data_IF_806721032456
#
_entry.id   IF_806721032456
#
_cell.length_a   1.000
_cell.length_b   1.000
_cell.length_c   1.000
_cell.angle_alpha   90.00
_cell.angle_beta   90.00
_cell.angle_gamma   90.00
#
_symmetry.space_group_name_H-M   'P 1'
#
loop_
_entity.id
_entity.type
_entity.pdbx_description
1 polymer ?
#
# COMPACT_ATOMS: atom_id res chain seq x y z
N UNK A 1 -0.43 -17.91 16.78
CA UNK A 1 0.84 -17.40 17.48
C UNK A 1 1.78 -17.10 15.94
N UNK A 2 2.29 -17.30 14.58
CA UNK A 2 2.82 -16.61 13.42
C UNK A 2 2.46 -15.04 13.72
N UNK A 3 1.44 -14.43 13.91
CA UNK A 3 1.06 -13.25 13.50
C UNK A 3 1.90 -12.31 15.24
N UNK A 4 1.95 -13.47 16.45
CA UNK A 4 2.72 -12.90 17.44
C UNK A 4 4.43 -12.60 17.36
N UNK A 5 4.69 -13.31 16.80
CA UNK A 5 6.44 -13.59 16.66
C UNK A 5 6.75 -12.57 15.06
N UNK A 6 5.79 -12.26 14.32
CA UNK A 6 5.79 -11.82 13.29
C UNK A 6 5.45 -10.18 14.11
N UNK A 7 5.01 -9.36 14.67
CA UNK A 7 4.88 -8.47 15.67
C UNK A 7 5.81 -8.25 16.29
N UNK A 8 6.63 -9.17 17.23
CA UNK A 8 7.68 -8.66 18.08
C UNK A 8 9.24 -8.81 17.28
N UNK A 9 9.48 -8.73 16.06
CA UNK A 9 10.50 -8.62 15.06
C UNK A 9 10.88 -9.66 14.85
N UNK A 10 10.58 -11.01 15.37
CA UNK A 10 11.15 -12.79 15.53
C UNK A 10 10.97 -12.90 13.93
N UNK A 11 10.90 -12.31 12.84
CA UNK A 11 10.74 -12.82 11.52
C UNK A 11 11.16 -14.18 11.44
N UNK A 12 12.47 -14.51 11.74
CA UNK A 12 12.58 -15.93 11.53
C UNK A 12 12.17 -16.86 12.16
N UNK A 13 11.47 -16.88 13.10
CA UNK A 13 10.97 -17.72 13.57
C UNK A 13 9.55 -17.80 13.79
N UNK A 14 8.65 -16.66 13.36
CA UNK A 14 7.66 -16.70 12.49
C UNK A 14 7.95 -17.59 10.95
N UNK A 15 9.10 -17.15 9.87
CA UNK A 15 9.37 -18.25 9.13
C UNK A 15 9.54 -19.31 9.37
N UNK A 16 10.46 -19.98 10.60
CA UNK A 16 10.33 -21.45 10.54
C UNK A 16 9.08 -22.35 10.97
N UNK A 17 8.46 -21.78 11.64
CA UNK A 17 6.68 -21.56 12.15
C UNK A 17 6.09 -21.70 10.77
N UNK A 18 5.78 -20.85 9.82
CA UNK A 18 5.33 -21.02 8.57
C UNK A 18 5.96 -22.18 7.75
N UNK A 19 7.38 -22.01 7.41
CA UNK A 19 7.41 -23.47 6.63
C UNK A 19 7.04 -24.49 6.91
N UNK A 20 7.06 -25.33 8.30
CA UNK A 20 6.57 -26.17 8.96
C UNK A 20 4.84 -26.25 8.78
N UNK A 21 4.56 -25.09 8.20
CA UNK A 21 2.71 -25.63 8.67
C UNK A 21 2.08 -26.21 7.66
N UNK A 22 1.52 -27.31 7.44
CA UNK A 22 1.09 -28.53 6.72
C UNK A 22 0.34 -27.99 5.96
N UNK A 23 -0.68 -27.01 6.25
CA UNK A 23 -1.64 -26.62 5.17
C UNK A 23 -1.48 -24.78 5.80
N UNK A 24 -1.09 -24.07 4.87
CA UNK A 24 -0.60 -22.46 4.87
C UNK A 24 -2.36 -21.77 3.95
N UNK A 25 -3.21 -21.05 5.13
CA UNK A 25 -4.00 -20.23 4.64
C UNK A 25 -4.19 -19.02 4.17
N UNK A 26 -4.76 -17.94 3.41
CA UNK A 26 -4.32 -16.63 3.38
C UNK A 26 -4.09 -16.33 4.47
N UNK A 27 -4.32 -15.80 5.50
CA UNK A 27 -4.25 -15.38 6.64
C UNK A 27 -2.57 -15.31 7.22
N UNK A 28 -2.20 -16.30 7.06
CA UNK A 28 -1.02 -16.78 7.23
C UNK A 28 0.16 -16.39 6.70
N UNK A 29 -0.62 -16.52 5.37
CA UNK A 29 0.67 -15.92 4.11
C UNK A 29 0.71 -14.11 4.26
N UNK A 30 -0.49 -13.36 4.48
CA UNK A 30 -0.58 -11.78 4.64
C UNK A 30 0.16 -11.81 5.86
N UNK A 31 -0.05 -12.46 7.24
CA UNK A 31 0.70 -12.09 8.39
C UNK A 31 2.20 -12.13 8.06
N UNK A 32 3.15 -13.31 7.49
CA UNK A 32 4.65 -13.43 6.99
C UNK A 32 4.76 -12.17 5.84
N UNK A 33 4.23 -11.74 5.13
CA UNK A 33 4.39 -10.63 3.83
C UNK A 33 3.73 -9.63 5.26
N UNK A 34 3.12 -9.36 5.73
CA UNK A 34 3.21 -7.98 6.78
C UNK A 34 4.50 -8.11 7.91
N UNK A 35 4.67 -9.02 8.22
CA UNK A 35 6.20 -9.47 9.02
C UNK A 35 7.56 -8.86 8.39
N UNK A 36 7.63 -9.23 7.24
CA UNK A 36 9.04 -8.79 6.55
C UNK A 36 8.71 -7.49 6.22
N UNK A 37 7.30 -7.20 5.64
CA UNK A 37 7.15 -5.30 5.02
C UNK A 37 7.77 -4.48 6.95
N UNK A 38 7.17 -5.01 7.77
CA UNK A 38 7.86 -4.28 8.94
C UNK A 38 9.40 -4.65 9.37
N UNK A 39 9.68 -5.72 8.92
CA UNK A 39 11.26 -5.50 9.00
C UNK A 39 12.23 -5.34 7.76
N UNK A 40 11.74 -4.15 6.69
CA UNK A 40 12.19 -4.00 5.65
C UNK A 40 12.72 -4.76 4.74
N UNK A 41 12.15 -6.16 4.82
CA UNK A 41 12.82 -7.03 3.97
C UNK A 41 12.13 -7.03 2.76
N UNK A 42 11.58 -6.13 1.83
CA UNK A 42 10.32 -6.04 1.01
C UNK A 42 11.22 -7.09 -0.35
N UNK A 43 11.79 -7.54 -0.71
CA UNK A 43 12.22 -8.51 -1.86
C UNK A 43 11.58 -9.79 -0.93
N UNK A 44 11.81 -10.41 0.26
CA UNK A 44 11.09 -11.79 1.11
C UNK A 44 9.75 -11.13 0.64
N UNK A 45 9.08 -10.35 1.23
CA UNK A 45 7.76 -10.18 0.99
C UNK A 45 7.08 -10.58 -0.57
N UNK A 46 7.92 -9.63 -1.62
CA UNK A 46 7.54 -10.12 -3.05
C UNK A 46 7.89 -11.48 -2.81
N UNK A 47 8.88 -12.06 -2.78
CA UNK A 47 8.80 -13.64 -3.04
C UNK A 47 7.68 -14.16 -2.54
N UNK A 48 7.53 -14.17 -1.16
CA UNK A 48 6.25 -14.80 -0.92
C UNK A 48 4.83 -14.36 -1.14
N UNK A 49 4.30 -12.85 -1.73
CA UNK A 49 3.41 -12.04 -3.00
C UNK A 49 3.07 -13.26 -3.89
N UNK A 50 4.51 -13.29 -4.50
CA UNK A 50 4.41 -14.03 -6.22
C UNK A 50 4.21 -15.86 -5.80
N UNK A 51 4.48 -16.20 -4.66
CA UNK A 51 4.15 -17.71 -4.45
C UNK A 51 2.88 -17.89 -3.98
N UNK A 52 2.58 -16.74 -3.65
CA UNK A 52 0.59 -16.97 -3.03
C UNK A 52 -0.23 -17.21 -4.31
N UNK A 53 -1.26 -18.36 -4.80
CA UNK A 53 -1.66 -18.32 -5.42
C UNK A 53 -3.35 -17.92 -5.35
N UNK A 54 -3.37 -17.59 -4.27
CA UNK A 54 -5.08 -16.65 -3.57
C UNK A 54 -4.30 -15.24 -2.92
N UNK A 55 -4.61 -14.16 -3.48
CA UNK A 55 -4.68 -12.99 -3.08
C UNK A 55 -5.42 -12.58 -3.11
N UNK A 56 -6.25 -12.13 -1.44
CA UNK A 56 -7.04 -10.80 -1.06
C UNK A 56 -6.61 -9.65 -1.42
N UNK A 57 -7.88 -8.64 -1.51
CA UNK A 57 -7.59 -7.25 -1.36
C UNK A 57 -6.64 -6.86 -0.78
N UNK A 58 -6.35 -7.29 0.43
CA UNK A 58 -5.92 -7.04 1.65
C UNK A 58 -4.56 -7.56 1.53
N UNK A 59 -3.80 -8.36 0.46
CA UNK A 59 -2.61 -8.54 0.17
C UNK A 59 -1.86 -7.85 -0.90
N UNK A 60 -2.59 -7.13 -1.59
CA UNK A 60 -2.48 -6.13 -2.79
C UNK A 60 -2.47 -5.13 -2.10
N UNK A 61 -3.26 -4.28 -1.38
CA UNK A 61 -2.96 -3.18 -0.73
C UNK A 61 -1.73 -2.82 -0.16
N UNK A 62 -1.54 -3.95 1.11
CA UNK A 62 -0.33 -4.38 1.80
C UNK A 62 0.78 -4.15 1.04
N UNK A 63 1.35 -4.57 -0.16
CA UNK A 63 2.26 -5.01 -1.24
C UNK A 63 2.53 -3.20 -1.93
N UNK A 64 1.39 -2.41 -2.36
CA UNK A 64 1.20 -1.27 -2.49
C UNK A 64 1.57 -0.27 -1.59
N UNK A 65 0.76 -0.34 -0.64
CA UNK A 65 1.38 0.48 0.50
C UNK A 65 3.12 0.57 0.56
N UNK A 66 3.28 -0.89 1.04
CA UNK A 66 4.62 -0.65 1.34
C UNK A 66 5.75 -0.11 0.17
N UNK A 67 5.40 -0.40 -0.98
CA UNK A 67 6.31 0.16 -2.03
C UNK A 67 6.14 1.90 -2.40
N UNK A 68 4.89 2.32 -1.90
CA UNK A 68 4.91 3.64 -1.75
C UNK A 68 5.89 4.25 -0.77
N UNK A 69 5.87 3.63 0.45
CA UNK A 69 6.41 4.16 1.94
C UNK A 69 7.68 4.05 1.37
N UNK A 70 8.20 2.84 0.92
CA UNK A 70 9.76 3.28 0.58
C UNK A 70 9.94 4.07 -0.81
N UNK A 71 9.10 4.88 -1.34
CA UNK A 71 9.02 5.46 -2.70
C UNK A 71 9.47 5.20 -3.41
N UNK A 72 9.40 3.76 -3.67
CA UNK A 72 9.19 2.71 -4.89
C UNK A 72 7.87 2.62 -6.01
N UNK A 73 7.69 4.07 -6.36
CA UNK A 73 6.15 4.42 -6.47
C UNK A 73 5.64 3.88 -7.90
N UNK A 74 7.05 3.39 -8.37
CA UNK A 74 6.52 2.81 -9.81
C UNK A 74 6.22 1.15 -9.67
N UNK A 75 6.82 0.77 -8.66
CA UNK A 75 6.43 -1.02 -8.31
C UNK A 75 5.10 -0.90 -7.90
N UNK A 76 4.80 0.24 -6.94
CA UNK A 76 3.88 0.01 -6.64
C UNK A 76 2.72 0.60 -7.69
N UNK A 77 2.94 1.33 -8.54
CA UNK A 77 1.95 1.69 -9.97
C UNK A 77 1.79 0.08 -10.68
N UNK A 78 2.75 -0.33 -10.76
CA UNK A 78 2.80 -1.79 -12.15
C UNK A 78 1.83 -2.51 -10.45
N UNK A 79 1.67 -2.82 -9.76
CA UNK A 79 1.39 -3.58 -8.71
C UNK A 79 -0.60 -2.99 -8.76
N UNK A 80 -0.54 -1.96 -8.93
CA UNK A 80 -1.91 -1.09 -9.01
C UNK A 80 -2.88 -1.78 -10.15
N UNK A 81 -2.45 -1.46 -11.16
CA UNK A 81 -2.06 -1.30 -12.32
C UNK A 81 -2.43 -3.06 -12.77
N UNK A 82 -1.82 -3.83 -12.24
CA UNK A 82 -2.42 -5.64 -12.54
C UNK A 82 -3.78 -5.83 -11.21
N UNK A 83 -4.03 -4.91 -10.24
CA UNK A 83 -5.25 -5.71 -9.57
C UNK A 83 -6.43 -5.00 -10.75
N UNK A 84 -7.31 -6.21 -10.78
CA UNK A 84 -8.81 -5.88 -10.76
C UNK A 84 -9.56 -4.77 -10.32
N UNK A 85 -10.09 -3.74 -11.61
CA UNK A 85 -10.75 -2.39 -11.02
C UNK A 85 -11.84 -2.67 -9.62
N UNK A 86 -12.31 -3.83 -10.22
CA UNK A 86 -13.73 -4.60 -9.09
C UNK A 86 -12.89 -4.73 -7.82
N UNK A 87 -11.31 -4.74 -7.80
CA UNK A 87 -11.04 -4.90 -6.27
C UNK A 87 -10.05 -4.16 -5.63
N UNK A 88 -9.97 -2.87 -6.43
CA UNK A 88 -9.65 -1.44 -5.98
C UNK A 88 -9.88 -1.14 -5.07
N UNK A 89 -9.63 -1.38 -3.76
CA UNK A 89 -10.76 -0.52 -2.83
C UNK A 89 -9.44 1.17 -2.35
N UNK A 90 -10.55 1.85 -1.49
CA UNK A 90 -10.19 2.83 -1.38
C UNK A 90 -8.69 2.76 -0.63
N UNK A 91 -8.37 1.93 0.07
CA UNK A 91 -6.83 1.97 0.97
C UNK A 91 -5.73 2.01 -0.28
N UNK A 92 -5.33 1.35 -1.54
CA UNK A 92 -5.03 0.97 -2.79
C UNK A 92 -4.35 2.70 -3.30
N UNK A 93 -6.14 3.13 -3.77
CA UNK A 93 -6.10 4.56 -4.32
C UNK A 93 -5.26 5.49 -3.31
N UNK A 94 -5.72 5.57 -1.80
CA UNK A 94 -5.17 6.50 -1.04
C UNK A 94 -3.82 6.47 -0.69
N UNK A 95 -3.37 5.06 -0.77
CA UNK A 95 -1.48 4.64 -0.72
C UNK A 95 -0.77 5.32 -1.73
N UNK A 96 -1.22 4.81 -3.34
CA UNK A 96 -0.83 5.03 -4.48
C UNK A 96 -0.90 7.11 -4.23
N UNK A 97 -2.11 7.36 -4.07
CA UNK A 97 -2.03 9.31 -4.20
C UNK A 97 -1.03 9.66 -3.37
N UNK A 98 -0.81 9.21 -1.68
CA UNK A 98 0.00 9.50 -0.79
C UNK A 98 1.64 9.32 -1.50
N UNK A 99 2.06 8.26 -1.80
CA UNK A 99 3.00 7.43 -2.83
C UNK A 99 3.62 8.41 -3.39
N UNK A 100 2.17 9.16 -4.66
CA UNK A 100 2.77 10.41 -5.56
C UNK A 100 3.08 11.59 -5.22
N UNK A 101 2.61 11.91 -3.82
CA UNK A 101 2.80 12.68 -3.53
C UNK A 101 3.70 13.09 -2.93
N UNK A 102 4.24 12.36 -2.07
CA UNK A 102 5.50 12.23 -1.24
C UNK A 102 6.69 12.22 -1.94
N UNK A 103 6.89 11.67 -3.40
CA UNK A 103 7.96 11.97 -4.06
C UNK A 103 7.54 12.89 -4.62
N UNK A 104 6.84 14.13 -4.49
CA UNK A 104 6.46 15.43 -5.61
C UNK A 104 5.86 15.12 -7.23
N UNK A 105 5.64 13.77 -7.82
CA UNK A 105 4.63 13.33 -8.66
C UNK A 105 3.51 14.29 -8.74
N UNK A 106 3.08 15.01 -8.24
CA UNK A 106 1.83 15.77 -7.77
C UNK A 106 0.63 15.83 -9.05
N UNK A 107 0.70 15.95 -10.45
CA UNK A 107 0.24 15.27 -11.53
C UNK A 107 -0.21 14.56 -11.57
N UNK A 108 0.71 12.90 -11.29
CA UNK A 108 0.08 11.76 -11.47
C UNK A 108 -0.74 11.66 -9.84
N UNK A 109 -0.36 12.16 -8.97
CA UNK A 109 -1.66 12.26 -7.39
C UNK A 109 -2.53 12.55 -8.10
N UNK A 110 -2.82 13.60 -8.63
CA UNK A 110 -4.02 14.44 -8.93
C UNK A 110 -4.68 13.37 -10.03
N UNK A 111 -3.78 12.80 -11.08
CA UNK A 111 -4.64 12.04 -12.26
C UNK A 111 -5.41 10.69 -11.39
N UNK A 112 -4.76 10.31 -10.65
CA UNK A 112 -5.16 9.50 -9.57
C UNK A 112 -6.19 9.50 -8.62
N UNK A 113 -6.73 10.72 -8.28
CA UNK A 113 -7.44 11.26 -7.51
C UNK A 113 -8.81 11.38 -8.41
N UNK A 114 -8.50 12.17 -9.64
CA UNK A 114 -9.62 12.50 -10.56
C UNK A 114 -10.33 11.09 -10.48
N UNK A 115 -9.66 9.96 -11.37
CA UNK A 115 -10.14 8.84 -11.94
C UNK A 115 -10.56 8.43 -10.76
N UNK A 116 -10.96 8.29 -9.30
CA UNK A 116 -11.25 7.74 -7.98
C UNK A 116 -12.96 8.02 -8.31
N UNK A 117 -13.25 7.03 -8.26
CA UNK A 117 -15.19 7.39 -7.97
C UNK A 117 -15.27 7.81 -7.28
N UNK A 118 -15.25 7.24 -5.50
CA UNK A 118 -15.36 7.39 -4.31
C UNK A 118 -14.56 8.02 -3.39
N UNK A 119 -14.57 9.62 -3.74
CA UNK A 119 -13.49 10.06 -2.96
C UNK A 119 -14.03 10.32 -1.49
N UNK A 120 -12.92 9.62 -0.76
CA UNK A 120 -13.00 9.77 1.07
C UNK A 120 -12.14 11.11 1.54
N UNK A 121 -12.62 11.65 2.55
CA UNK A 121 -12.09 12.57 3.71
C UNK A 121 -10.48 12.28 3.16
N UNK A 122 -9.76 10.74 3.39
CA UNK A 122 -8.73 10.78 3.66
C UNK A 122 -7.87 10.86 2.46
N UNK A 123 -8.43 10.99 1.40
CA UNK A 123 -8.31 10.89 -0.03
C UNK A 123 -7.95 12.62 -0.37
N UNK A 124 -8.81 13.38 -0.04
CA UNK A 124 -8.45 14.11 0.49
C UNK A 124 -7.49 15.12 1.56
N UNK A 125 -7.74 14.53 2.51
CA UNK A 125 -6.15 14.64 3.06
C UNK A 125 -4.92 14.48 2.73
N UNK A 126 -5.03 13.20 1.61
CA UNK A 126 -4.01 12.87 1.44
C UNK A 126 -2.97 13.80 0.08
N UNK A 127 -3.70 14.18 -0.34
CA UNK A 127 -4.05 15.76 -1.53
C UNK A 127 -3.35 16.34 -1.12
N UNK A 128 -4.30 16.79 0.29
CA UNK A 128 -3.60 18.13 0.57
C UNK A 128 -2.43 18.00 1.69
N UNK A 129 -2.03 16.87 2.03
CA UNK A 129 -0.97 16.69 2.88
C UNK A 129 0.31 17.08 1.67
N UNK A 130 -0.10 16.52 0.34
CA UNK A 130 1.14 16.50 -0.68
C UNK A 130 1.20 17.84 -1.25
N UNK A 131 0.25 19.17 -1.60
CA UNK A 131 0.52 20.27 -1.45
C UNK A 131 1.10 21.19 -0.63
N UNK A 132 0.77 20.59 0.72
CA UNK A 132 1.64 21.41 2.05
C UNK A 132 2.81 21.18 2.08
N UNK A 133 3.58 20.32 1.78
CA UNK A 133 4.82 19.87 1.50
C UNK A 133 5.81 20.85 0.56
N UNK A 134 5.34 21.24 -0.09
CA UNK A 134 5.83 22.26 -1.41
C UNK A 134 5.50 23.45 -1.69
N UNK A 135 4.91 24.22 -0.77
CA UNK A 135 4.62 25.63 -0.69
C UNK A 135 3.69 25.81 -1.70
N UNK A 136 3.28 24.94 -2.78
CA UNK A 136 2.27 25.60 -3.79
C UNK A 136 0.58 25.30 -3.12
N UNK A 137 0.40 27.12 -3.24
CA UNK A 137 -0.85 27.36 -2.09
C UNK A 137 -2.07 27.28 -3.12
N UNK A 138 -1.63 27.02 -4.70
CA UNK A 138 -2.90 26.36 -5.42
C UNK A 138 -3.77 25.26 -5.47
N UNK A 139 -3.87 24.09 -4.44
CA UNK A 139 -4.11 23.52 -3.72
C UNK A 139 -5.18 24.41 -2.78
N UNK A 140 -5.05 24.95 -1.91
CA UNK A 140 -5.99 25.47 -1.00
C UNK A 140 -7.24 25.90 -1.78
N UNK A 141 -7.05 26.74 -2.84
CA UNK A 141 -8.18 27.50 -3.52
C UNK A 141 -9.47 26.79 -4.22
N UNK A 142 -9.00 25.40 -4.55
CA UNK A 142 -9.99 24.21 -5.02
C UNK A 142 -11.14 24.11 -3.85
N UNK A 143 -10.25 23.77 -2.70
CA UNK A 143 -10.97 23.88 -1.45
C UNK A 143 -12.48 25.13 -1.08
N UNK A 144 -11.68 26.37 -1.46
CA UNK A 144 -12.76 27.26 -1.32
C UNK A 144 -13.74 27.63 -2.25
N UNK A 145 -13.91 27.08 -3.20
CA UNK A 145 -15.21 26.91 -4.04
C UNK A 145 -16.32 25.96 -3.85
N UNK A 146 -16.52 25.16 -3.04
CA UNK A 146 -17.14 24.09 -3.01
C UNK A 146 -17.46 24.04 -1.48
N UNK A 147 -17.93 24.98 -0.96
CA UNK A 147 -18.68 25.69 0.68
C UNK A 147 -19.91 26.51 -0.01
#
# INVERSE_FOLDING_TARGET
MISVYAKNGRISDARNLFDKMPRKNLVSWNTMIAGYLHGDKVNKARELFDKTTQRDDFTWTLMITCYTRKGDVEKARVLFDLLPEKKKNRACWNAMIAGYAKKGCFGDARKLFDEMEDKSIVSWNSMLAGYTHNGDISGFEIFRGNG
#
